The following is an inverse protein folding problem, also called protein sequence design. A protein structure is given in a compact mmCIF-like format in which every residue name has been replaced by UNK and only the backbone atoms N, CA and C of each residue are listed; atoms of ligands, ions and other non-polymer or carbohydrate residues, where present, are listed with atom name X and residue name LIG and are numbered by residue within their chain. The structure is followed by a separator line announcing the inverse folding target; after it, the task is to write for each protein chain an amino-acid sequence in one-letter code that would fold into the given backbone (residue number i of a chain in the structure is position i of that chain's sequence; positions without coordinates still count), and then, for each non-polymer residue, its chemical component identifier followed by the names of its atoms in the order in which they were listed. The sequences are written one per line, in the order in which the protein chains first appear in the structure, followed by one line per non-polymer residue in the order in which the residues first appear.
data_IF_809188391744
#
_entry.id   IF_809188391744
#
_cell.length_a   1.000
_cell.length_b   1.000
_cell.length_c   1.000
_cell.angle_alpha   90.00
_cell.angle_beta   90.00
_cell.angle_gamma   90.00
#
_symmetry.space_group_name_H-M   'P 1'
#
loop_
_entity.id
_entity.type
_entity.pdbx_description
1 polymer ?
#
# COMPACT_ATOMS: atom_id res chain seq x y z
N UNK A 1 5.21 3.41 41.35
CA UNK A 1 6.55 3.42 41.57
C UNK A 1 7.84 3.86 40.74
N UNK A 2 8.38 4.51 40.30
CA UNK A 2 9.01 4.66 39.28
C UNK A 2 10.21 4.59 39.53
N UNK A 3 11.08 3.42 39.47
CA UNK A 3 12.85 3.07 39.53
C UNK A 3 13.33 3.56 38.09
N UNK A 4 13.89 4.74 39.08
CA UNK A 4 14.96 5.19 37.83
C UNK A 4 16.48 3.96 37.25
N UNK A 5 16.78 4.03 36.21
CA UNK A 5 18.12 3.28 36.14
C UNK A 5 19.30 3.68 36.98
N UNK A 6 19.73 5.05 37.67
CA UNK A 6 20.68 5.88 38.33
C UNK A 6 20.30 5.00 39.61
N UNK A 7 18.86 4.95 39.82
CA UNK A 7 18.60 3.94 41.55
C UNK A 7 19.02 2.66 41.34
N UNK A 8 18.94 1.99 40.46
CA UNK A 8 19.18 0.78 40.66
C UNK A 8 20.39 0.47 40.42
N UNK A 9 21.68 1.39 39.94
CA UNK A 9 22.59 0.79 39.77
C UNK A 9 23.30 1.28 41.19
N UNK A 10 22.48 2.43 41.40
CA UNK A 10 23.12 2.74 43.28
C UNK A 10 23.00 1.56 44.12
N UNK A 11 22.19 0.76 44.02
CA UNK A 11 21.78 -0.20 44.81
C UNK A 11 22.90 -1.13 44.53
N UNK A 12 22.99 -1.92 43.67
CA UNK A 12 23.84 -2.66 42.95
C UNK A 12 25.05 -2.27 43.04
N UNK A 13 25.31 -0.83 43.21
CA UNK A 13 26.96 -0.51 43.28
C UNK A 13 27.59 0.13 44.72
N UNK A 14 27.20 -0.72 45.84
CA UNK A 14 27.78 0.02 47.23
C UNK A 14 28.83 -1.23 48.03
N UNK A 15 29.04 -2.53 47.09
CA UNK A 15 29.60 -3.17 47.92
C UNK A 15 30.84 -3.95 46.58
N UNK A 16 31.95 -2.84 46.49
CA UNK A 16 33.08 -3.50 46.13
C UNK A 16 33.58 -3.82 44.69
N UNK A 17 34.50 -3.63 44.00
CA UNK A 17 35.27 -3.86 42.73
C UNK A 17 34.92 -5.37 42.39
N UNK A 18 33.72 -5.32 40.99
CA UNK A 18 34.11 -6.43 40.47
C UNK A 18 32.71 -6.72 39.37
N UNK A 19 32.73 -6.43 38.26
CA UNK A 19 31.71 -7.54 37.13
C UNK A 19 30.82 -5.61 36.81
N UNK A 20 30.71 -5.31 35.56
CA UNK A 20 29.89 -4.41 34.95
C UNK A 20 29.08 -5.49 33.97
N UNK A 21 28.34 -6.49 34.80
CA UNK A 21 27.18 -7.18 34.08
C UNK A 21 26.65 -6.03 33.25
N UNK A 22 26.45 -6.23 32.15
CA UNK A 22 25.22 -5.12 31.29
C UNK A 22 24.06 -6.01 31.59
N UNK A 23 23.18 -5.39 32.29
CA UNK A 23 22.07 -5.72 32.11
C UNK A 23 21.15 -5.32 30.95
N UNK A 24 20.16 -6.31 30.88
CA UNK A 24 18.89 -6.02 29.85
C UNK A 24 18.08 -4.61 29.96
N UNK A 25 18.29 -4.07 28.85
CA UNK A 25 17.34 -3.16 29.59
C UNK A 25 16.00 -3.21 29.69
N UNK A 26 15.63 -3.61 30.78
CA UNK A 26 14.05 -4.15 31.37
C UNK A 26 13.16 -2.66 30.31
N UNK A 27 11.85 -3.08 30.45
CA UNK A 27 10.77 -2.32 29.69
C UNK A 27 10.70 -1.14 30.53
N UNK A 28 10.88 -1.07 31.99
CA UNK A 28 10.56 -0.33 32.88
C UNK A 28 11.49 0.66 32.90
N UNK A 29 12.64 0.53 31.70
CA UNK A 29 13.63 1.61 32.17
C UNK A 29 13.56 2.63 30.50
N UNK A 30 12.60 2.00 29.74
CA UNK A 30 12.11 3.12 28.82
C UNK A 30 11.94 4.06 29.09
N UNK A 31 12.61 5.31 28.59
CA UNK A 31 12.06 6.54 28.80
C UNK A 31 10.50 6.52 28.53
N UNK A 32 9.27 6.92 29.22
CA UNK A 32 8.09 7.51 28.50
C UNK A 32 8.44 8.15 27.84
N UNK A 33 8.53 8.64 26.61
CA UNK A 33 8.31 9.86 25.98
C UNK A 33 7.52 8.95 24.78
N UNK A 34 6.57 8.07 25.10
CA UNK A 34 4.91 8.39 24.77
C UNK A 34 4.81 9.30 25.73
N UNK A 35 4.54 10.20 25.15
CA UNK A 35 3.39 11.20 26.01
C UNK A 35 1.74 10.38 25.58
N UNK A 36 1.44 10.07 27.29
CA UNK A 36 0.07 10.04 27.25
C UNK A 36 -0.47 11.32 26.80
N UNK A 37 -1.54 11.12 25.81
CA UNK A 37 -2.05 12.33 24.77
C UNK A 37 -1.01 13.31 23.67
N UNK A 38 0.03 12.54 23.26
CA UNK A 38 0.12 13.20 21.60
C UNK A 38 -0.57 12.44 20.84
N UNK A 39 -1.59 12.53 19.58
CA UNK A 39 -2.06 11.42 18.79
C UNK A 39 -0.94 11.29 17.90
N UNK A 40 -1.11 9.62 17.77
CA UNK A 40 -0.49 8.48 16.94
C UNK A 40 -0.88 9.32 15.66
N UNK A 41 0.02 9.00 15.05
CA UNK A 41 0.30 9.50 13.08
C UNK A 41 -0.88 8.22 12.51
N UNK A 42 -1.97 8.96 12.00
CA UNK A 42 -2.35 8.06 11.00
C UNK A 42 -1.94 7.40 9.65
N UNK A 43 -1.21 6.48 9.37
CA UNK A 43 -1.48 5.28 8.43
C UNK A 43 -2.06 5.03 7.44
N UNK A 44 -1.65 5.05 6.26
CA UNK A 44 -2.72 5.05 5.36
C UNK A 44 -2.01 3.49 4.31
N UNK A 45 -3.26 2.81 3.94
CA UNK A 45 -2.81 1.46 3.08
C UNK A 45 -3.39 1.58 1.98
N UNK A 46 -3.34 0.58 0.86
CA UNK A 46 -3.71 0.03 -0.30
C UNK A 46 -3.51 -0.91 -0.76
N UNK A 47 -4.24 -2.17 -0.50
CA UNK A 47 -3.83 -3.86 -0.63
C UNK A 47 -4.88 -3.79 -1.93
N UNK A 48 -4.38 -4.18 -3.04
CA UNK A 48 -5.02 -4.63 -4.37
C UNK A 48 -4.80 -5.80 -4.56
N UNK A 49 -6.36 -6.53 -5.31
CA UNK A 49 -5.86 -7.73 -5.92
C UNK A 49 -6.87 -7.16 -7.19
N UNK A 50 -6.41 -8.74 -8.39
CA UNK A 50 -6.47 -8.44 -9.62
C UNK A 50 -7.71 -9.60 -9.86
N UNK A 51 -7.95 -9.22 -11.22
CA UNK A 51 -8.86 -9.62 -12.00
C UNK A 51 -10.35 -10.00 -11.46
N UNK A 52 -10.86 -9.03 -10.63
CA UNK A 52 -12.00 -8.56 -10.29
C UNK A 52 -12.28 -10.56 -9.57
N UNK A 53 -13.78 -10.29 -9.09
CA UNK A 53 -14.62 -11.23 -8.13
C UNK A 53 -15.42 -12.50 -8.67
N UNK A 54 -15.92 -13.26 -7.84
CA UNK A 54 -17.11 -13.68 -7.81
C UNK A 54 -18.11 -12.92 -7.02
N UNK A 55 -19.13 -11.85 -8.06
CA UNK A 55 -19.65 -10.76 -7.01
C UNK A 55 -20.70 -11.10 -6.46
N UNK A 56 -21.12 -12.12 -7.17
CA UNK A 56 -22.56 -12.85 -6.26
C UNK A 56 -21.65 -13.13 -4.61
N UNK A 57 -20.44 -14.00 -4.80
CA UNK A 57 -19.93 -14.46 -3.31
C UNK A 57 -19.60 -13.61 -2.23
N UNK A 58 -19.07 -12.23 -3.52
CA UNK A 58 -18.73 -11.20 -2.60
C UNK A 58 -19.64 -9.87 -1.65
N UNK A 59 -20.41 -10.20 -2.45
CA UNK A 59 -21.58 -9.10 -1.64
C UNK A 59 -22.32 -9.10 -0.48
N UNK A 60 -22.24 -8.53 0.83
CA UNK A 60 -23.05 -9.30 1.79
C UNK A 60 -24.27 -8.67 1.67
N UNK A 61 -24.81 -9.69 3.12
CA UNK A 61 -26.67 -9.03 2.96
C UNK A 61 -26.93 -8.48 3.98
N UNK A 62 -27.71 -7.48 4.10
CA UNK A 62 -28.20 -6.53 4.87
C UNK A 62 -27.26 -5.32 4.73
N UNK A 63 -27.37 -4.29 5.61
CA UNK A 63 -26.71 -3.01 5.93
C UNK A 63 -26.78 -2.24 6.68
N UNK A 64 -25.68 -1.08 7.10
CA UNK A 64 -25.49 -0.71 8.58
C UNK A 64 -24.93 -1.81 9.01
N UNK A 65 -25.24 -1.86 10.22
CA UNK A 65 -24.50 -2.46 11.31
C UNK A 65 -25.05 -4.32 11.80
N UNK A 66 -26.24 -4.44 10.63
CA UNK A 66 -27.15 -5.58 10.39
C UNK A 66 -26.71 -6.18 9.23
N UNK A 67 -26.15 -6.76 9.26
CA UNK A 67 -25.47 -7.72 8.07
C UNK A 67 -24.91 -8.53 8.26
N UNK A 68 -24.74 -9.76 7.12
CA UNK A 68 -24.30 -11.40 7.33
C UNK A 68 -22.67 -11.07 6.17
N UNK A 69 -21.78 -11.77 6.47
CA UNK A 69 -20.57 -11.96 5.74
C UNK A 69 -20.91 -12.63 4.78
N UNK A 70 -20.47 -12.63 3.46
CA UNK A 70 -20.63 -13.37 2.50
C UNK A 70 -19.79 -14.29 2.47
N UNK A 71 -20.42 -15.70 1.30
CA UNK A 71 -19.04 -16.75 1.26
C UNK A 71 -17.43 -16.30 1.35
N UNK A 72 -17.30 -15.37 0.10
CA UNK A 72 -15.68 -15.03 0.29
C UNK A 72 -15.17 -13.82 1.33
N UNK A 73 -16.25 -13.63 1.98
CA UNK A 73 -15.81 -12.39 3.33
C UNK A 73 -15.81 -13.39 4.99
N UNK A 74 -16.24 -14.62 4.72
CA UNK A 74 -16.63 -15.32 5.83
C UNK A 74 -15.10 -15.72 7.02
N UNK A 75 -13.78 -15.66 5.71
CA UNK A 75 -12.42 -15.77 6.88
C UNK A 75 -11.98 -14.36 7.44
N UNK A 76 -12.82 -13.01 7.29
CA UNK A 76 -12.60 -11.99 8.06
C UNK A 76 -13.43 -12.10 9.20
N UNK A 77 -14.34 -13.16 9.66
CA UNK A 77 -15.21 -12.97 10.91
C UNK A 77 -14.89 -12.52 12.37
N UNK A 78 -13.07 -12.81 12.51
CA UNK A 78 -12.82 -12.80 13.44
C UNK A 78 -12.23 -11.09 13.47
N UNK A 79 -12.54 -10.65 12.52
CA UNK A 79 -12.15 -8.80 12.33
C UNK A 79 -13.37 -8.32 11.80
N UNK A 80 -14.67 -8.77 11.74
CA UNK A 80 -15.59 -8.42 11.38
C UNK A 80 -15.91 -6.80 11.63
N UNK A 81 -15.85 -6.36 13.17
CA UNK A 81 -15.36 -5.15 13.53
C UNK A 81 -14.61 -3.99 13.30
N UNK A 82 -13.93 -4.56 12.67
CA UNK A 82 -12.36 -3.69 12.34
C UNK A 82 -12.23 -3.20 10.71
N UNK A 83 -13.78 -3.74 9.99
CA UNK A 83 -13.50 -3.23 8.51
C UNK A 83 -15.43 -2.39 8.53
N UNK A 84 -14.72 -1.98 7.06
CA UNK A 84 -16.59 -1.50 6.29
C UNK A 84 -16.36 -2.47 5.39
N UNK A 85 -17.60 -2.18 5.03
CA UNK A 85 -18.05 -2.72 3.69
C UNK A 85 -18.48 -1.98 2.75
N UNK A 86 -18.01 -1.24 1.36
CA UNK A 86 -18.26 0.13 1.10
C UNK A 86 -19.08 -0.55 -0.45
N UNK A 87 -20.40 -0.10 -0.83
CA UNK A 87 -21.12 -0.49 -2.09
C UNK A 87 -21.45 0.58 -2.47
N UNK A 88 -21.54 0.45 -4.10
CA UNK A 88 -21.77 1.72 -4.90
C UNK A 88 -20.83 2.31 -5.47
N UNK A 89 -19.55 2.24 -5.23
CA UNK A 89 -18.48 2.60 -5.74
C UNK A 89 -18.00 2.05 -7.13
N UNK A 90 -17.06 3.30 -7.80
CA UNK A 90 -17.15 3.21 -9.48
C UNK A 90 -15.76 4.06 -9.65
N UNK A 91 -15.10 2.91 -10.73
CA UNK A 91 -13.87 3.61 -11.71
C UNK A 91 -14.62 3.51 -13.10
N UNK A 92 -14.94 4.63 -13.10
CA UNK A 92 -15.61 4.81 -14.16
C UNK A 92 -14.55 5.13 -15.38
N UNK A 93 -13.38 5.66 -15.04
CA UNK A 93 -12.56 5.97 -16.06
C UNK A 93 -11.23 4.76 -16.40
N UNK A 94 -11.60 3.49 -15.58
CA UNK A 94 -11.32 1.83 -15.89
C UNK A 94 -12.41 1.79 -17.06
N UNK A 95 -13.36 2.11 -17.40
CA UNK A 95 -13.99 1.50 -18.32
C UNK A 95 -13.89 1.83 -19.89
N UNK A 96 -14.23 1.39 -21.29
CA UNK A 96 -13.16 1.60 -22.08
C UNK A 96 -13.45 2.88 -22.89
N UNK A 97 -14.31 3.61 -22.22
CA UNK A 97 -14.47 5.31 -22.77
C UNK A 97 -14.03 5.85 -24.32
N UNK A 98 -14.57 4.28 -25.31
CA UNK A 98 -14.08 4.36 -26.79
C UNK A 98 -12.70 3.69 -27.27
N UNK A 99 -11.59 3.32 -26.62
CA UNK A 99 -10.62 2.53 -26.88
C UNK A 99 -10.84 0.92 -26.66
N UNK A 100 -12.29 -0.13 -26.76
CA UNK A 100 -12.11 -1.18 -27.21
C UNK A 100 -11.24 -1.79 -25.97
N UNK A 101 -11.26 -3.22 -26.26
CA UNK A 101 -10.73 -3.82 -24.96
C UNK A 101 -9.47 -3.36 -24.60
N UNK A 102 -9.36 -3.76 -22.99
CA UNK A 102 -8.11 -3.55 -22.77
C UNK A 102 -8.42 -3.18 -20.56
N UNK A 103 -9.33 -3.78 -20.06
CA UNK A 103 -10.04 -4.11 -19.05
C UNK A 103 -9.28 -3.71 -17.82
N UNK A 104 -8.29 -4.89 -17.91
CA UNK A 104 -7.06 -5.23 -17.04
C UNK A 104 -6.36 -4.01 -16.40
N UNK A 105 -5.71 -3.69 -18.19
CA UNK A 105 -5.29 -2.64 -17.91
C UNK A 105 -5.48 -1.11 -17.17
N UNK A 106 -6.57 -0.98 -17.67
CA UNK A 106 -7.29 0.08 -16.90
C UNK A 106 -7.68 0.15 -15.86
N UNK A 107 -7.68 -1.39 -15.32
CA UNK A 107 -8.60 -1.56 -13.78
C UNK A 107 -7.42 -1.50 -12.97
N UNK A 108 -5.98 -1.76 -13.04
CA UNK A 108 -4.78 -1.15 -12.19
C UNK A 108 -4.38 0.05 -12.19
N UNK A 109 -4.25 0.73 -13.75
CA UNK A 109 -3.66 2.15 -13.84
C UNK A 109 -5.21 3.11 -13.10
N UNK A 110 -6.29 2.63 -13.26
CA UNK A 110 -7.35 3.57 -13.00
C UNK A 110 -7.49 3.37 -11.35
N UNK A 111 -7.12 2.13 -10.86
CA UNK A 111 -7.54 2.06 -9.12
C UNK A 111 -6.84 3.25 -8.13
N UNK A 112 -5.68 3.71 -8.20
CA UNK A 112 -5.21 4.41 -7.47
C UNK A 112 -5.45 5.94 -7.89
N UNK A 113 -5.50 6.42 -9.08
CA UNK A 113 -5.28 7.48 -9.92
C UNK A 113 -6.42 8.34 -10.08
N UNK A 114 -7.91 7.40 -10.50
CA UNK A 114 -8.98 7.75 -11.08
C UNK A 114 -8.65 8.36 -12.50
N UNK A 115 -7.87 7.93 -13.41
CA UNK A 115 -7.40 8.70 -14.52
C UNK A 115 -7.43 7.96 -15.44
N UNK A 116 -8.27 8.26 -16.57
CA UNK A 116 -8.26 6.98 -17.83
C UNK A 116 -6.77 7.02 -18.10
N UNK A 117 -6.30 5.73 -18.71
CA UNK A 117 -4.73 5.69 -18.58
C UNK A 117 -4.81 5.87 -20.65
N UNK A 118 -3.71 6.71 -21.10
CA UNK A 118 -3.70 6.78 -22.54
C UNK A 118 -3.32 5.66 -23.22
N UNK A 119 -4.00 5.45 -23.76
CA UNK A 119 -4.17 4.18 -24.67
C UNK A 119 -2.52 4.06 -25.76
N UNK A 120 -1.48 3.13 -25.56
CA UNK A 120 -0.37 3.61 -25.78
C UNK A 120 0.23 2.12 -25.59
N UNK A 121 0.97 1.50 -26.73
CA UNK A 121 1.94 -0.12 -25.92
C UNK A 121 3.52 0.70 -25.92
N UNK A 122 3.75 1.77 -26.31
CA UNK A 122 4.94 2.74 -26.37
C UNK A 122 5.77 3.48 -24.86
N UNK A 123 6.77 4.03 -25.06
CA UNK A 123 6.94 4.63 -23.82
C UNK A 123 6.03 6.21 -23.59
N UNK A 124 5.11 6.06 -24.28
CA UNK A 124 4.26 7.43 -24.18
C UNK A 124 3.44 7.23 -23.30
N UNK A 125 4.00 6.77 -22.03
CA UNK A 125 2.62 6.19 -20.92
C UNK A 125 2.30 7.71 -20.42
N UNK A 126 0.46 7.59 -20.01
CA UNK A 126 -0.05 8.63 -19.50
C UNK A 126 -1.23 8.11 -18.72
N UNK A 127 -1.42 8.57 -17.07
CA UNK A 127 -2.82 8.45 -16.44
C UNK A 127 -2.67 9.38 -15.82
N UNK A 128 -2.09 9.45 -14.14
CA UNK A 128 -2.01 10.48 -13.28
C UNK A 128 -1.08 10.20 -12.35
N UNK A 129 -1.36 10.93 -11.00
CA UNK A 129 -0.66 11.04 -9.90
C UNK A 129 -1.42 10.30 -9.07
N UNK A 130 -0.72 9.09 -8.07
CA UNK A 130 -1.79 8.21 -7.38
C UNK A 130 -2.00 8.86 -6.05
N UNK A 131 -3.18 8.18 -5.24
CA UNK A 131 -3.42 8.81 -3.99
C UNK A 131 -2.36 8.21 -2.94
N UNK A 132 -2.00 6.97 -2.66
CA UNK A 132 -0.76 6.69 -2.11
C UNK A 132 0.86 7.98 -2.56
N UNK A 133 0.90 8.34 -3.12
CA UNK A 133 2.27 9.28 -3.59
C UNK A 133 1.78 10.83 -3.43
N UNK A 134 0.43 10.93 -3.26
CA UNK A 134 0.13 11.99 -2.75
C UNK A 134 0.36 12.02 -1.30
N UNK A 135 -0.51 11.11 -0.23
CA UNK A 135 -0.33 10.81 1.01
C UNK A 135 1.23 10.82 1.08
N UNK A 136 2.32 10.05 0.74
CA UNK A 136 3.62 10.65 0.92
C UNK A 136 3.95 11.56 0.79
N UNK A 137 4.05 12.37 0.24
CA UNK A 137 4.27 13.84 -0.09
C UNK A 137 4.05 14.28 1.49
N UNK A 138 2.92 14.07 2.01
CA UNK A 138 2.10 14.92 3.08
C UNK A 138 3.33 14.31 4.43
N UNK A 139 3.44 13.04 4.87
CA UNK A 139 4.09 12.79 5.61
C UNK A 139 5.76 12.59 5.63
N UNK A 140 5.96 12.88 4.04
CA UNK A 140 7.06 12.65 3.62
C UNK A 140 8.47 12.51 4.43
N UNK A 141 8.28 13.99 4.61
CA UNK A 141 9.75 14.60 5.48
C UNK A 141 9.70 13.99 7.15
N UNK A 142 8.82 13.09 7.47
CA UNK A 142 8.31 13.05 9.01
C UNK A 142 9.13 11.56 9.05
N UNK A 143 9.08 10.82 8.09
CA UNK A 143 9.11 9.17 7.86
C UNK A 143 10.81 9.39 7.25
N UNK A 144 11.32 8.00 7.76
CA UNK A 144 12.87 7.27 6.34
C UNK A 144 12.18 7.43 4.95
N UNK A 145 11.45 6.56 4.56
CA UNK A 145 11.00 6.66 3.34
C UNK A 145 9.07 7.46 3.36
N UNK A 146 8.87 7.73 2.15
CA UNK A 146 7.56 8.91 2.11
C UNK A 146 6.63 7.52 2.05
N UNK A 147 6.69 6.57 1.29
CA UNK A 147 6.33 5.07 1.16
C UNK A 147 6.93 4.33 0.75
N UNK A 148 6.07 2.75 0.63
CA UNK A 148 6.53 1.20 0.75
C UNK A 148 5.90 0.67 -0.39
N UNK A 149 5.78 0.62 -1.88
CA UNK A 149 5.00 -0.24 -2.88
C UNK A 149 5.62 -1.37 -2.73
N UNK A 150 4.42 -2.58 -3.08
CA UNK A 150 4.96 -4.00 -2.49
C UNK A 150 4.32 -4.37 -3.71
N UNK A 151 4.93 -6.09 -3.30
CA UNK A 151 4.10 -6.69 -4.73
C UNK A 151 4.74 -8.25 -4.29
N UNK A 152 3.89 -9.40 -4.92
CA UNK A 152 4.35 -10.48 -5.04
C UNK A 152 5.00 -11.04 -6.61
N UNK A 153 4.66 -10.16 -7.49
CA UNK A 153 4.67 -10.82 -9.14
C UNK A 153 5.94 -9.49 -9.66
N UNK A 154 6.67 -9.96 -10.25
CA UNK A 154 7.30 -9.41 -11.59
C UNK A 154 6.35 -8.71 -12.52
N UNK A 155 6.61 -7.10 -12.51
CA UNK A 155 6.19 -6.48 -13.20
C UNK A 155 7.20 -6.14 -14.66
N UNK A 156 6.87 -5.80 -15.68
CA UNK A 156 7.35 -5.18 -17.04
C UNK A 156 7.12 -3.73 -17.30
N UNK A 157 7.49 -2.89 -17.17
CA UNK A 157 6.82 -1.30 -17.53
C UNK A 157 6.92 -1.60 -19.43
N UNK A 158 7.42 -1.97 -19.82
CA UNK A 158 7.78 -1.83 -21.24
C UNK A 158 7.01 -3.24 -21.62
N UNK A 159 6.61 -2.71 -23.16
CA UNK A 159 5.94 -3.61 -24.11
C UNK A 159 4.34 -3.61 -23.88
N UNK A 160 3.28 -4.30 -24.35
CA UNK A 160 1.93 -4.37 -24.70
C UNK A 160 1.42 -5.60 -23.77
N UNK A 161 0.54 -5.19 -22.71
CA UNK A 161 0.29 -6.44 -22.01
C UNK A 161 -1.31 -6.49 -22.02
N UNK A 162 -1.89 -5.41 -22.19
CA UNK A 162 -3.23 -5.86 -22.81
C UNK A 162 -3.90 -5.03 -23.75
N UNK A 163 -4.44 -5.31 -24.78
CA UNK A 163 -4.87 -4.69 -25.85
C UNK A 163 -3.90 -3.13 -26.83
N UNK A 164 -2.62 -3.08 -26.84
CA UNK A 164 -2.65 -2.24 -26.86
C UNK A 164 -2.18 -0.92 -25.77
N UNK A 165 -2.42 -1.28 -24.93
CA UNK A 165 -2.06 -0.81 -23.36
C UNK A 165 -0.87 -1.32 -23.08
N UNK A 166 -0.12 -0.23 -22.65
CA UNK A 166 1.61 -0.67 -22.24
C UNK A 166 1.76 -1.52 -20.85
N UNK A 167 2.57 -2.68 -20.51
CA UNK A 167 2.36 -2.80 -19.61
C UNK A 167 2.64 -2.43 -17.76
N UNK A 168 3.42 -1.43 -17.93
CA UNK A 168 3.40 -0.71 -16.86
C UNK A 168 1.61 -0.43 -16.45
N UNK A 169 0.49 -0.32 -16.94
CA UNK A 169 -0.64 0.21 -16.56
C UNK A 169 -1.56 -1.22 -16.04
N UNK A 170 -0.62 -2.81 -16.23
CA UNK A 170 -1.24 -3.77 -15.52
C UNK A 170 -0.50 -4.06 -14.22
N UNK A 171 0.80 -3.75 -14.06
CA UNK A 171 1.71 -4.27 -13.15
C UNK A 171 2.53 -3.19 -12.05
N UNK A 172 1.55 -2.09 -12.31
CA UNK A 172 1.54 -0.55 -11.61
C UNK A 172 0.38 0.10 -10.53
N UNK A 173 -0.08 0.12 -9.63
CA UNK A 173 -1.05 0.77 -9.05
C UNK A 173 -0.30 1.98 -8.65
N UNK A 174 0.61 2.43 -7.99
CA UNK A 174 1.72 3.58 -7.57
C UNK A 174 2.06 4.30 -8.83
N UNK A 175 1.68 5.63 -8.75
CA UNK A 175 2.11 6.63 -9.99
C UNK A 175 3.20 7.97 -9.29
N UNK A 176 4.03 8.23 -9.57
CA UNK A 176 4.63 9.43 -8.68
C UNK A 176 4.48 10.60 -9.21
N UNK A 177 3.81 10.24 -10.42
CA UNK A 177 3.74 11.87 -11.82
C UNK A 177 2.76 11.21 -12.61
N UNK A 178 2.24 11.99 -13.52
CA UNK A 178 0.59 11.47 -14.80
C UNK A 178 1.68 10.22 -15.56
N UNK A 179 3.36 10.48 -15.50
CA UNK A 179 3.96 9.35 -16.50
C UNK A 179 4.96 8.56 -15.98
N UNK A 180 5.13 8.10 -14.52
CA UNK A 180 6.25 7.95 -13.85
C UNK A 180 5.21 6.99 -12.72
N UNK A 181 5.47 5.50 -13.40
CA UNK A 181 5.46 4.40 -12.38
C UNK A 181 5.78 4.10 -11.29
N UNK A 182 5.59 4.00 -9.54
CA UNK A 182 6.81 3.83 -9.10
C UNK A 182 6.34 2.23 -8.06
N UNK A 183 7.42 0.97 -8.71
CA UNK A 183 7.78 -0.07 -8.95
C UNK A 183 7.66 -0.67 -8.01
N UNK A 184 7.14 -1.49 -7.84
CA UNK A 184 6.91 -2.42 -6.55
C UNK A 184 8.00 -3.79 -6.04
N UNK A 185 8.36 -3.35 -4.77
CA UNK A 185 9.39 -4.32 -4.71
C UNK A 185 8.95 -6.06 -4.32
N UNK A 186 9.54 -6.73 -4.67
CA UNK A 186 8.57 -8.24 -4.80
C UNK A 186 9.62 -9.57 -3.63
N UNK A 187 10.74 -8.90 -3.69
CA UNK A 187 12.09 -9.72 -3.08
C UNK A 187 11.82 -9.23 -1.24
N UNK A 188 11.60 -9.78 -0.63
CA UNK A 188 11.59 -9.78 1.01
C UNK A 188 12.25 -8.91 1.76
N UNK A 189 14.13 -9.34 1.20
CA UNK A 189 14.91 -8.96 1.75
C UNK A 189 15.17 -7.76 1.24
N UNK A 190 15.02 -7.49 -0.12
CA UNK A 190 15.26 -5.63 -0.23
C UNK A 190 14.34 -5.24 0.06
N UNK A 191 13.05 -5.29 0.37
CA UNK A 191 12.35 -4.30 1.28
C UNK A 191 12.60 -4.16 2.33
N UNK A 192 13.03 -5.51 3.40
CA UNK A 192 13.78 -5.31 4.69
C UNK A 192 14.92 -4.43 4.43
N UNK A 193 15.67 -4.38 3.30
CA UNK A 193 17.07 -3.39 3.30
C UNK A 193 16.54 -2.30 3.40
N UNK A 194 15.68 -1.96 2.38
CA UNK A 194 14.78 -0.39 1.61
C UNK A 194 14.39 0.18 3.05
N UNK A 195 13.75 -0.95 4.08
CA UNK A 195 12.88 0.00 5.17
C UNK A 195 14.59 0.34 6.52
N UNK A 196 15.15 -0.66 6.52
CA UNK A 196 16.23 -1.07 7.69
C UNK A 196 17.38 -0.65 7.30
N UNK A 197 18.05 -0.87 6.12
CA UNK A 197 19.59 -0.72 5.76
C UNK A 197 20.40 0.16 6.12
N UNK A 198 21.46 0.22 6.60
CA UNK A 198 22.14 1.07 6.90
C UNK A 198 22.81 2.11 5.80
N UNK A 199 22.89 3.16 5.68
CA UNK A 199 23.29 4.27 4.57
C UNK A 199 25.00 3.79 5.33
N UNK A 200 26.13 3.03 4.82
CA UNK A 200 27.17 2.77 5.41
C UNK A 200 28.55 2.05 4.50
N UNK A 201 27.79 1.40 3.47
CA UNK A 201 28.96 1.04 2.21
C UNK A 201 29.60 2.17 2.30
N UNK A 202 30.89 2.08 1.56
CA UNK A 202 31.81 2.76 0.58
C UNK A 202 31.53 4.26 0.23
N UNK A 203 29.89 4.25 -0.42
CA UNK A 203 29.61 5.27 -0.78
C UNK A 203 28.86 6.80 -0.02
N UNK A 204 29.05 6.56 0.85
CA UNK A 204 28.10 7.86 1.97
C UNK A 204 28.64 8.56 1.93
N UNK A 205 30.05 9.00 1.65
CA UNK A 205 30.67 9.82 1.78
C UNK A 205 30.96 10.70 0.41
N UNK A 206 30.97 9.98 -0.58
CA UNK A 206 30.66 10.34 -2.24
C UNK A 206 29.10 10.93 -2.63
N UNK A 207 28.19 10.59 -2.11
CA UNK A 207 27.03 10.83 -2.33
C UNK A 207 26.31 12.08 -0.98
N UNK A 208 26.83 12.59 0.05
CA UNK A 208 26.86 13.65 0.29
C UNK A 208 27.25 14.65 -0.28
N UNK A 209 28.23 14.88 -0.76
CA UNK A 209 29.07 15.76 -2.14
C UNK A 209 27.95 15.49 -2.97
N UNK A 210 27.48 14.90 -3.98
CA UNK A 210 26.53 14.71 -4.70
C UNK A 210 25.06 16.04 -4.45
N UNK A 211 24.40 15.83 -3.30
CA UNK A 211 23.38 16.80 -2.94
C UNK A 211 23.95 18.35 -3.19
N UNK A 212 24.63 18.45 -2.42
CA UNK A 212 25.39 19.99 -2.72
C UNK A 212 25.17 20.26 -3.97
N UNK A 213 25.88 19.82 -4.98
CA UNK A 213 25.64 20.27 -6.96
C UNK A 213 24.76 20.15 -6.93
N UNK A 214 23.10 19.13 -6.64
CA UNK A 214 22.27 19.02 -7.24
C UNK A 214 21.44 20.46 -7.04
N UNK A 215 21.56 20.60 -5.74
CA UNK A 215 20.77 22.36 -5.02
C UNK A 215 21.21 23.32 -6.38
N UNK A 216 22.24 23.15 -6.90
CA UNK A 216 22.73 24.43 -7.78
C UNK A 216 21.64 24.57 -8.98
N UNK A 217 21.72 23.00 -9.64
CA UNK A 217 20.97 22.36 -10.43
C UNK A 217 19.72 22.81 -10.63
N UNK A 218 18.84 23.24 -9.59
CA UNK A 218 17.09 22.95 -9.15
C UNK A 218 17.01 24.46 -10.42
N UNK A 219 17.63 25.61 -10.39
CA UNK A 219 17.56 26.64 -11.34
C UNK A 219 17.51 26.76 -12.66
N UNK A 220 18.94 25.67 -13.03
CA UNK A 220 19.06 25.82 -14.35
C UNK A 220 18.23 24.43 -14.95
N UNK A 221 17.60 23.62 -14.10
CA UNK A 221 16.91 23.15 -14.44
C UNK A 221 15.20 23.65 -15.02
N UNK A 222 15.11 24.96 -14.39
CA UNK A 222 13.26 25.63 -15.34
C UNK A 222 14.42 26.12 -16.73
N UNK A 223 15.72 26.42 -16.86
CA UNK A 223 15.78 27.03 -17.92
C UNK A 223 16.48 25.94 -18.76
N UNK A 224 17.04 24.73 -18.42
CA UNK A 224 16.89 23.41 -19.57
C UNK A 224 15.76 22.67 -19.94
N UNK A 225 14.48 22.68 -19.60
CA UNK A 225 13.72 22.10 -19.17
C UNK A 225 12.45 23.69 -20.31
N UNK A 226 12.62 25.01 -19.79
CA UNK A 226 12.42 25.58 -21.54
C UNK A 226 12.68 25.50 -22.92
N UNK A 227 14.34 25.17 -22.57
CA UNK A 227 14.60 24.73 -24.23
C UNK A 227 14.22 23.73 -24.46
N UNK A 228 13.61 22.47 -24.30
CA UNK A 228 13.84 21.58 -24.76
C UNK A 228 12.58 20.82 -25.61
N UNK A 229 12.14 20.33 -26.53
CA UNK A 229 10.76 19.51 -27.06
C UNK A 229 10.28 19.19 -25.60
N UNK A 230 8.86 18.73 -25.84
CA UNK A 230 7.55 17.99 -25.05
C UNK A 230 8.57 16.73 -24.59
N UNK A 231 9.08 16.15 -25.33
CA UNK A 231 9.13 14.94 -25.01
C UNK A 231 10.56 14.53 -24.09
N UNK A 232 11.57 15.47 -24.45
CA UNK A 232 12.90 15.46 -23.53
C UNK A 232 12.50 15.96 -22.23
N UNK A 233 11.66 17.36 -22.24
CA UNK A 233 11.08 17.99 -21.02
C UNK A 233 10.69 16.65 -20.40
N UNK A 234 10.03 15.95 -20.14
CA UNK A 234 9.11 14.90 -19.75
C UNK A 234 10.41 13.97 -19.03
N UNK A 235 11.18 13.43 -19.83
CA UNK A 235 12.43 12.77 -19.44
C UNK A 235 13.49 13.21 -18.40
N UNK A 236 13.19 14.74 -18.57
CA UNK A 236 14.06 15.48 -17.67
C UNK A 236 13.18 15.61 -16.34
N UNK A 237 12.25 15.80 -16.41
CA UNK A 237 11.44 15.83 -15.16
C UNK A 237 11.22 14.35 -14.76
N UNK A 238 11.03 13.58 -15.23
CA UNK A 238 12.02 12.13 -14.53
C UNK A 238 12.95 11.80 -13.76
N UNK A 239 13.96 12.54 -14.68
CA UNK A 239 15.01 12.59 -13.95
C UNK A 239 14.88 12.80 -12.64
N UNK A 240 14.74 14.35 -12.90
CA UNK A 240 14.79 15.05 -11.85
C UNK A 240 13.89 14.99 -10.45
N UNK A 241 12.95 14.39 -10.45
CA UNK A 241 11.89 13.40 -9.74
C UNK A 241 13.16 12.65 -8.93
N UNK A 242 13.26 11.46 -10.06
CA UNK A 242 14.48 10.57 -9.18
C UNK A 242 15.29 10.75 -8.46
N UNK A 243 16.00 11.76 -8.90
CA UNK A 243 17.14 12.71 -8.08
C UNK A 243 16.55 13.47 -6.72
N UNK A 244 16.03 14.03 -7.01
CA UNK A 244 15.17 14.64 -5.51
C UNK A 244 14.84 13.39 -4.75
N UNK A 245 13.58 12.26 -4.97
CA UNK A 245 13.84 11.23 -4.08
C UNK A 245 15.16 10.54 -3.72
N UNK A 246 16.02 10.33 -4.29
CA UNK A 246 17.46 10.24 -3.84
C UNK A 246 18.13 10.98 -3.13
N UNK A 247 18.33 12.37 -2.94
CA UNK A 247 18.83 13.20 -2.34
C UNK A 247 17.82 12.92 -0.55
N UNK A 248 16.86 13.12 -0.98
CA UNK A 248 15.61 12.73 0.29
C UNK A 248 15.94 11.99 0.90
N UNK A 249 16.04 10.76 0.03
CA UNK A 249 16.40 9.07 0.95
C UNK A 249 17.64 9.38 1.71
N UNK A 250 18.96 9.68 0.72
CA UNK A 250 20.44 10.03 1.49
C UNK A 250 20.19 11.08 2.80
N UNK A 251 19.50 11.71 3.01
CA UNK A 251 19.59 12.73 4.05
C UNK A 251 18.79 12.13 5.17
N UNK A 252 18.46 10.55 5.30
CA UNK A 252 17.48 10.34 6.41
C UNK A 252 17.68 9.38 6.66
N UNK A 253 18.63 8.53 6.33
CA UNK A 253 19.52 7.37 6.64
C UNK A 253 20.54 7.39 8.13
N UNK A 254 20.47 9.05 8.38
CA UNK A 254 21.37 9.31 9.58
C UNK A 254 20.77 8.71 10.75
N UNK A 255 20.09 8.05 10.95
CA UNK A 255 19.60 7.62 12.19
C UNK A 255 19.15 5.95 12.49
N UNK A 256 19.62 5.08 12.72
CA UNK A 256 19.01 3.93 12.44
C UNK A 256 17.46 4.04 13.05
N UNK A 257 16.68 2.59 12.30
CA UNK A 257 15.55 2.59 12.87
C UNK A 257 16.06 1.47 14.13
N UNK A 258 15.03 1.57 15.41
CA UNK A 258 14.87 0.59 16.30
C UNK A 258 14.35 -0.49 15.72
N UNK A 259 14.68 -1.98 15.24
CA UNK A 259 13.70 -3.33 15.71
C UNK A 259 13.54 -4.25 16.64
N UNK A 260 12.02 -4.22 16.51
CA UNK A 260 11.45 -5.10 17.86
C UNK A 260 12.96 -6.35 17.93
N UNK A 261 12.78 -6.57 19.29
CA UNK A 261 13.79 -7.73 19.50
C UNK A 261 13.22 -9.02 18.82
N UNK A 262 13.87 -9.73 18.12
CA UNK A 262 13.62 -10.82 17.47
C UNK A 262 13.66 -10.71 16.47
N UNK A 263 13.74 -9.70 15.85
CA UNK A 263 13.13 -9.58 14.35
C UNK A 263 13.97 -10.07 13.37
N UNK A 264 14.40 -11.28 12.51
CA UNK A 264 14.48 -11.95 11.71
C UNK A 264 14.62 -11.41 10.51
N UNK A 265 15.96 -10.64 9.77
CA UNK A 265 15.78 -9.89 8.43
C UNK A 265 15.83 -11.61 7.20
N UNK A 266 14.54 -11.49 6.16
CA UNK A 266 14.39 -12.51 5.55
C UNK A 266 16.08 -12.52 4.87
N UNK A 267 15.66 -13.95 4.32
CA UNK A 267 16.75 -14.40 3.38
C UNK A 267 16.37 -14.84 1.96
N UNK A 268 15.50 -15.44 1.79
CA UNK A 268 15.33 -15.84 0.28
C UNK A 268 13.69 -14.90 0.21
N UNK A 269 13.13 -15.56 -1.21
CA UNK A 269 11.64 -14.78 -1.49
C UNK A 269 11.22 -16.47 -1.84
N UNK A 270 10.25 -16.51 -0.40
CA UNK A 270 9.48 -17.86 -0.60
C UNK A 270 8.98 -18.35 -1.84
N UNK A 271 9.03 -20.03 -2.05
CA UNK A 271 7.98 -20.33 -3.32
C UNK A 271 6.75 -20.27 -2.88
N UNK A 272 6.20 -20.52 -2.14
CA UNK A 272 4.63 -20.68 -1.27
C UNK A 272 3.98 -19.44 -1.57
N UNK A 273 3.24 -18.85 -2.05
CA UNK A 273 2.54 -18.19 -2.31
C UNK A 273 1.91 -17.12 -1.28
N UNK A 274 1.37 -18.25 -0.57
CA UNK A 274 1.12 -17.80 1.05
C UNK A 274 2.18 -17.32 2.14
N UNK A 275 3.00 -18.25 2.26
CA UNK A 275 4.63 -17.36 2.76
C UNK A 275 4.91 -16.29 2.45
N UNK A 276 5.17 -16.11 1.22
CA UNK A 276 5.51 -14.71 0.55
C UNK A 276 4.36 -13.59 1.01
N UNK A 277 3.50 -13.82 0.36
CA UNK A 277 2.20 -13.07 1.26
C UNK A 277 2.13 -12.32 2.63
N UNK A 278 1.96 -13.51 2.86
CA UNK A 278 2.57 -13.41 4.57
C UNK A 278 3.32 -12.65 5.25
N UNK A 279 4.86 -12.73 4.62
CA UNK A 279 6.18 -12.10 5.11
C UNK A 279 6.06 -10.78 4.33
N UNK A 280 5.71 -10.42 3.25
CA UNK A 280 5.51 -8.96 2.51
C UNK A 280 3.68 -8.19 3.68
N UNK A 281 3.05 -8.77 3.84
CA UNK A 281 2.36 -8.16 5.39
C UNK A 281 3.19 -7.69 6.66
N UNK A 282 4.01 -8.85 6.85
CA UNK A 282 4.92 -9.29 8.32
C UNK A 282 5.77 -7.71 7.95
N UNK A 283 6.26 -7.32 6.81
CA UNK A 283 7.34 -6.31 6.66
C UNK A 283 6.23 -5.05 6.67
N UNK A 284 5.12 -4.79 5.90
CA UNK A 284 4.36 -3.75 6.04
C UNK A 284 4.19 -3.45 7.86
N UNK A 285 3.58 -4.42 8.14
CA UNK A 285 2.81 -4.45 10.32
C UNK A 285 4.22 -3.65 10.56
N UNK A 286 5.49 -4.46 10.39
CA UNK A 286 6.66 -3.91 10.86
C UNK A 286 7.47 -2.45 10.56
N UNK A 287 7.34 -2.26 8.84
CA UNK A 287 7.28 -0.83 8.50
C UNK A 287 6.23 0.41 9.48
N UNK A 288 5.28 0.33 9.69
CA UNK A 288 4.32 1.23 10.48
C UNK A 288 4.57 0.95 12.17
N UNK A 289 4.84 -0.43 12.81
CA UNK A 289 5.20 -0.32 14.02
C UNK A 289 6.60 0.78 14.16
N UNK A 290 7.25 0.79 13.32
CA UNK A 290 9.09 1.39 13.60
C UNK A 290 8.84 2.53 12.71
N UNK A 291 7.47 3.09 12.67
CA UNK A 291 7.29 4.70 11.65
C UNK A 291 8.39 4.89 11.15
N UNK A 292 9.02 3.61 10.13
CA UNK A 292 10.07 3.66 9.10
C UNK A 292 9.25 4.35 7.70
N UNK A 293 7.92 3.94 7.67
CA UNK A 293 6.84 5.07 6.51
C UNK A 293 5.47 4.63 7.65
N UNK A 294 4.89 5.66 6.73
CA UNK A 294 3.16 5.94 7.26
C UNK A 294 2.40 5.78 6.08
N UNK A 295 2.72 5.25 4.91
CA UNK A 295 1.82 5.04 3.81
C UNK A 295 2.75 3.67 2.86
N UNK A 296 1.81 2.46 2.64
CA UNK A 296 1.86 1.80 2.12
C UNK A 296 1.15 1.37 0.71
N UNK A 297 1.67 0.98 -0.74
CA UNK A 297 0.43 0.17 -1.11
C UNK A 297 1.34 -0.89 -1.70
N UNK A 298 -0.30 -2.87 -1.92
CA UNK A 298 0.64 -3.72 -2.01
C UNK A 298 -0.63 -4.43 -2.94
N UNK A 299 -0.01 -4.88 -4.44
CA UNK A 299 -0.39 -5.75 -5.13
C UNK A 299 0.06 -7.07 -5.10
N UNK A 300 -1.26 -8.06 -4.73
CA UNK A 300 -1.17 -9.05 -4.52
C UNK A 300 -1.04 -10.26 -5.46
N UNK A 301 -1.47 -9.45 -7.18
CA UNK A 301 -0.65 -10.00 -8.21
C UNK A 301 -1.14 -9.06 -8.72
N UNK A 302 -0.20 -9.03 -10.09
CA UNK A 302 -0.29 -8.09 -11.44
C UNK A 302 -1.72 -8.00 -11.78
N UNK A 303 -2.43 -7.39 -12.39
CA UNK A 303 -3.67 -7.04 -13.07
C UNK A 303 -3.47 -8.27 -14.59
N UNK A 304 -4.57 -8.72 -14.64
CA UNK A 304 -4.28 -9.88 -15.90
C UNK A 304 -3.48 -11.33 -15.48
N UNK A 305 -3.05 -11.61 -14.08
CA UNK A 305 -2.04 -12.26 -13.90
C UNK A 305 -2.40 -13.58 -13.57
N UNK A 306 -2.15 -14.86 -14.37
CA UNK A 306 -2.60 -16.13 -14.62
C UNK A 306 -1.98 -17.02 -13.14
N UNK A 307 -1.30 -16.64 -12.17
CA UNK A 307 -1.25 -17.09 -11.32
C UNK A 307 -1.88 -18.39 -11.02
N UNK A 308 -1.46 -19.36 -10.66
CA UNK A 308 -2.30 -20.82 -9.93
C UNK A 308 -2.35 -20.65 -9.03
N UNK A 309 -3.07 -21.54 -7.95
CA UNK A 309 -2.62 -21.50 -6.35
C UNK A 309 -3.24 -22.84 -5.97
N UNK A 310 -1.97 -23.68 -5.94
CA UNK A 310 -2.11 -24.79 -5.52
C UNK A 310 -2.58 -25.47 -4.14
N UNK A 311 -1.89 -24.35 -3.61
CA UNK A 311 -2.19 -24.91 -2.18
C UNK A 311 -3.78 -24.58 -1.40
N UNK A 312 -4.68 -24.31 -2.61
CA UNK A 312 -6.05 -24.42 -2.36
C UNK A 312 -6.59 -24.98 -3.45
N UNK A 313 -5.87 -26.24 -4.02
CA UNK A 313 -6.31 -26.67 -5.19
C UNK A 313 -7.22 -26.33 -6.73
N UNK A 314 -6.60 -25.03 -6.35
CA UNK A 314 -6.65 -24.66 -7.81
C UNK A 314 -5.82 -24.57 -8.94
N UNK A 315 -5.11 -24.86 -10.20
CA UNK A 315 -4.11 -25.10 -10.42
C UNK A 315 -4.10 -24.40 -12.63
N UNK A 316 -4.94 -24.20 -12.11
CA UNK A 316 -5.61 -23.16 -13.58
C UNK A 316 -5.23 -21.45 -13.29
N UNK A 317 -4.84 -20.86 -14.15
CA UNK A 317 -4.44 -19.53 -14.21
C UNK A 317 -5.75 -18.79 -13.64
N UNK A 318 -5.11 -17.92 -13.19
CA UNK A 318 -6.44 -16.57 -11.98
C UNK A 318 -7.31 -15.88 -13.23
N UNK A 319 -6.74 -15.16 -14.27
CA UNK A 319 -7.54 -14.72 -14.98
C UNK A 319 -7.84 -15.75 -16.02
N UNK A 320 -7.33 -16.05 -16.45
CA UNK A 320 -8.18 -17.29 -17.15
C UNK A 320 -9.36 -17.75 -16.90
N UNK A 321 -9.26 -18.22 -15.83
CA UNK A 321 -10.60 -18.47 -14.74
C UNK A 321 -11.56 -17.30 -14.64
N UNK A 322 -11.49 -16.12 -14.62
CA UNK A 322 -11.69 -14.60 -14.48
C UNK A 322 -12.85 -14.78 -15.82
N UNK A 323 -12.39 -15.38 -16.93
CA UNK A 323 -13.65 -14.99 -17.84
C UNK A 323 -14.53 -16.60 -17.48
N UNK A 324 -14.91 -16.58 -16.69
CA UNK A 324 -15.82 -18.28 -16.65
C UNK A 324 -16.60 -18.52 -17.57
N UNK A 325 -16.98 -18.03 -18.12
CA UNK A 325 -17.94 -17.91 -19.46
C UNK A 325 -19.67 -18.72 -19.01
N UNK A 326 -19.45 -18.76 -17.59
CA UNK A 326 -20.82 -19.71 -17.23
C UNK A 326 -20.47 -20.47 -16.64
N UNK A 327 -19.36 -21.36 -16.87
CA UNK A 327 -19.03 -22.23 -16.46
C UNK A 327 -18.82 -22.47 -14.56
N UNK A 328 -19.95 -23.91 -14.04
CA UNK A 328 -19.83 -23.43 -12.58
C UNK A 328 -18.69 -24.12 -12.19
N UNK A 329 -17.56 -24.49 -12.80
CA UNK A 329 -16.35 -24.92 -12.14
C UNK A 329 -15.65 -23.87 -12.35
N UNK A 330 -15.62 -23.13 -13.00
CA UNK A 330 -14.84 -21.91 -13.15
C UNK A 330 -14.59 -20.76 -11.84
N UNK A 331 -16.60 -21.10 -12.01
CA UNK A 331 -16.85 -19.89 -10.80
C UNK A 331 -16.46 -20.09 -9.34
N UNK A 332 -16.85 -21.48 -9.05
CA UNK A 332 -16.20 -22.34 -7.86
C UNK A 332 -14.60 -21.51 -7.39
N UNK A 333 -13.66 -22.30 -8.62
CA UNK A 333 -12.29 -22.01 -8.99
C UNK A 333 -12.29 -20.64 -8.51
N UNK A 334 -12.72 -19.52 -8.87
CA UNK A 334 -12.79 -18.30 -8.62
C UNK A 334 -12.96 -17.92 -7.02
N UNK A 335 -14.51 -18.40 -6.52
CA UNK A 335 -14.77 -18.17 -5.47
C UNK A 335 -13.80 -18.42 -4.16
N UNK A 336 -12.71 -19.52 -4.79
CA UNK A 336 -11.46 -20.23 -3.55
C UNK A 336 -11.00 -19.10 -3.80
N UNK A 337 -10.26 -18.82 -4.77
CA UNK A 337 -9.20 -17.48 -4.69
C UNK A 337 -9.69 -16.53 -3.95
N UNK A 338 -10.66 -15.54 -4.65
CA UNK A 338 -10.90 -14.66 -3.71
C UNK A 338 -10.81 -14.63 -2.30
N UNK A 339 -11.80 -16.26 -1.88
CA UNK A 339 -11.81 -16.42 -0.22
C UNK A 339 -10.55 -16.62 0.52
N UNK A 340 -9.47 -16.89 -0.66
CA UNK A 340 -8.16 -17.41 0.10
C UNK A 340 -7.57 -16.02 0.27
N UNK A 341 -7.63 -14.98 -0.67
CA UNK A 341 -7.31 -13.26 -0.42
C UNK A 341 -7.45 -13.11 0.53
N UNK A 342 -8.82 -12.99 0.75
CA UNK A 342 -9.29 -12.59 1.99
C UNK A 342 -9.08 -12.95 3.40
N UNK A 343 -8.76 -14.08 3.07
CA UNK A 343 -8.00 -15.11 4.39
C UNK A 343 -6.53 -14.66 4.92
N UNK A 344 -5.85 -13.96 3.90
CA UNK A 344 -4.48 -13.66 3.90
C UNK A 344 -4.23 -12.20 4.13
N UNK A 345 -5.52 -11.43 3.85
CA UNK A 345 -6.19 -9.77 4.15
C UNK A 345 -6.60 -10.52 6.16
N UNK A 346 -7.13 -11.08 6.48
CA UNK A 346 -7.47 -11.47 7.65
C UNK A 346 -6.21 -11.70 8.58
N UNK A 347 -5.53 -12.61 8.11
CA UNK A 347 -4.32 -13.12 8.51
C UNK A 347 -3.66 -11.22 9.01
N UNK A 348 -3.18 -10.04 8.06
CA UNK A 348 -2.97 -9.10 8.20
C UNK A 348 -3.75 -7.95 8.96
N UNK A 349 -5.27 -8.18 9.08
CA UNK A 349 -6.02 -7.07 9.83
C UNK A 349 -5.55 -7.87 11.43
N UNK A 350 -5.71 -8.93 11.39
CA UNK A 350 -5.37 -9.74 12.94
C UNK A 350 -3.76 -8.74 13.54
N UNK A 351 -2.31 -9.18 12.65
CA UNK A 351 -1.30 -8.72 12.92
C UNK A 351 -1.36 -7.19 13.52
N UNK A 352 -1.99 -6.32 12.32
CA UNK A 352 -2.12 -5.21 12.90
C UNK A 352 -2.56 -4.71 14.51
N UNK A 353 -4.13 -5.43 14.41
CA UNK A 353 -4.70 -5.25 16.01
C UNK A 353 -4.32 -5.80 16.80
N UNK A 354 -3.45 -6.72 16.85
CA UNK A 354 -2.35 -7.32 18.29
C UNK A 354 -1.20 -6.54 18.18
N UNK A 355 -0.97 -5.75 17.13
CA UNK A 355 0.05 -4.96 17.60
C UNK A 355 0.62 -3.13 18.22
N UNK A 356 0.41 -3.30 19.20
CA UNK A 356 0.67 -1.99 19.90
C UNK A 356 0.63 -0.82 19.39
N UNK A 357 0.29 0.51 19.75
CA UNK A 357 0.74 1.43 19.18
C UNK A 357 -0.04 2.94 20.07
N UNK A 358 0.57 3.17 21.24
CA UNK A 358 0.50 4.26 22.17
C UNK A 358 -0.81 3.49 23.09
N UNK A 359 -2.00 4.73 22.71
CA UNK A 359 -2.99 3.71 23.64
C UNK A 359 -4.45 3.44 22.51
N UNK A 360 -3.36 2.75 22.01
CA UNK A 360 -4.80 1.35 20.74
C UNK A 360 -3.45 0.58 20.29
N UNK A 361 -3.71 -0.16 18.70
CA UNK A 361 -3.06 -0.65 17.81
C UNK A 361 -2.86 -0.38 16.82
N UNK A 362 -2.14 -1.18 16.07
CA UNK A 362 -1.59 0.00 14.62
C UNK A 362 -2.85 -0.57 13.94
N UNK A 363 -4.30 -1.00 13.83
CA UNK A 363 -5.37 -1.12 12.78
C UNK A 363 -5.91 0.34 13.22
N UNK A 364 -6.61 0.29 14.93
CA UNK A 364 -6.76 1.59 15.38
C UNK A 364 -5.92 2.69 14.51
N UNK A 365 -4.91 2.83 14.64
CA UNK A 365 -4.20 4.20 13.87
C UNK A 365 -4.06 4.65 13.05
N UNK A 366 -4.42 3.29 11.91
CA UNK A 366 -4.61 3.37 10.31
C UNK A 366 -5.64 3.45 9.55
N UNK A 367 -6.01 3.79 8.34
CA UNK A 367 -7.13 3.44 7.04
C UNK A 367 -6.32 2.60 6.39
N UNK A 368 -7.03 1.24 5.93
CA UNK A 368 -6.64 0.63 5.31
C UNK A 368 -7.30 0.06 3.95
N UNK A 369 -7.89 0.25 2.83
CA UNK A 369 -8.24 0.00 1.50
C UNK A 369 -8.02 -1.24 1.36
N UNK A 370 -8.86 -2.44 1.27
CA UNK A 370 -8.31 -3.93 0.54
C UNK A 370 -9.41 -3.76 -0.51
N UNK A 371 -9.05 -4.27 -2.01
CA UNK A 371 -10.00 -3.94 -3.36
C UNK A 371 -9.21 -4.33 -4.42
N UNK A 372 -10.00 -4.35 -5.64
CA UNK A 372 -10.13 -4.09 -6.71
C UNK A 372 -10.54 -3.03 -8.19
N UNK A 373 -10.28 -3.03 -8.54
CA UNK A 373 -11.52 -2.02 -9.79
C UNK A 373 -12.19 -2.89 -10.44
N UNK A 374 -12.19 -4.15 -10.55
CA UNK A 374 -13.22 -5.08 -11.35
C UNK A 374 -13.67 -5.72 -10.13
N UNK A 375 -15.37 -5.58 -10.88
CA UNK A 375 -16.02 -6.45 -9.60
C UNK A 375 -16.69 -7.52 -9.86
N UNK A 376 -17.01 -7.90 -11.40
CA UNK A 376 -16.68 -9.19 -11.94
C UNK A 376 -15.97 -9.51 -13.05
N UNK A 377 -15.31 -10.40 -12.49
CA UNK A 377 -14.05 -10.54 -13.54
C UNK A 377 -14.73 -11.26 -14.87
N UNK A 378 -16.13 -12.07 -14.82
CA UNK A 378 -16.11 -11.87 -16.63
C UNK A 378 -16.86 -11.18 -17.43
N UNK A 379 -17.54 -10.36 -16.64
CA UNK A 379 -18.50 -8.88 -17.39
C UNK A 379 -17.32 -7.88 -16.97
N UNK A 380 -15.88 -7.41 -16.53
CA UNK A 380 -15.54 -6.52 -16.16
C UNK A 380 -16.14 -5.40 -15.90
N UNK A 381 -16.60 -5.20 -14.85
CA UNK A 381 -17.75 -4.64 -14.42
C UNK A 381 -17.03 -3.39 -13.26
N UNK A 382 -16.72 -2.16 -13.61
CA UNK A 382 -16.00 -1.61 -13.18
C UNK A 382 -16.59 -0.28 -12.31
N UNK A 383 -18.19 -0.97 -11.75
CA UNK A 383 -18.93 -0.89 -10.78
C UNK A 383 -19.61 -1.67 -9.42
N UNK A 384 -20.01 -0.97 -8.58
CA UNK A 384 -19.78 -1.74 -7.01
C UNK A 384 -18.74 -2.80 -6.68
N UNK A 385 -17.74 -1.98 -6.84
CA UNK A 385 -16.43 -2.63 -6.65
C UNK A 385 -16.29 -3.28 -4.93
N UNK A 386 -15.56 -4.39 -5.16
CA UNK A 386 -15.54 -4.99 -4.31
C UNK A 386 -14.03 -4.41 -3.16
N UNK A 387 -14.65 -3.18 -2.83
CA UNK A 387 -14.05 -2.11 -1.50
C UNK A 387 -14.24 -2.56 0.19
N UNK A 388 -13.09 -2.73 0.73
CA UNK A 388 -13.48 -2.95 2.40
C UNK A 388 -12.22 -1.75 2.64
N UNK A 389 -12.80 -1.13 3.83
CA UNK A 389 -12.26 0.14 4.40
C UNK A 389 -11.75 -0.75 5.98
N UNK A 390 -10.74 -0.69 6.06
CA UNK A 390 -10.59 -1.19 7.52
C UNK A 390 -9.48 -0.25 8.59
N UNK A 391 -9.79 -0.43 9.19
CA UNK A 391 -9.14 0.29 10.92
C UNK A 391 -9.72 1.54 10.63
N UNK A 392 -9.58 2.22 12.25
CA UNK A 392 -10.47 3.29 12.79
C UNK A 392 -9.86 4.87 12.29
N UNK A 393 -8.45 4.71 11.82
CA UNK A 393 -7.99 6.17 11.34
C UNK A 393 -8.06 7.26 12.49
N UNK A 394 -7.21 6.67 13.72
CA UNK A 394 -6.80 7.59 14.66
C UNK A 394 -8.31 8.00 15.00
N UNK A 395 -9.62 7.19 15.08
CA UNK A 395 -10.66 7.03 15.79
C UNK A 395 -11.40 8.43 15.45
N UNK A 396 -11.17 8.40 13.83
CA UNK A 396 -12.15 8.84 12.95
C UNK A 396 -13.24 8.16 12.20
N UNK A 397 -13.11 6.70 12.11
CA UNK A 397 -14.34 6.01 11.89
C UNK A 397 -14.91 4.80 12.06
N UNK A 398 -15.84 4.92 12.29
CA UNK A 398 -16.88 3.82 13.01
C UNK A 398 -16.25 2.61 11.92
N UNK A 399 -16.28 1.41 12.35
CA UNK A 399 -16.56 0.05 11.68
C UNK A 399 -17.33 -0.42 12.21
N UNK A 400 -17.34 -2.26 10.88
CA UNK A 400 -18.58 -3.06 11.78
C UNK A 400 -19.85 -2.74 10.40
N UNK A 401 -19.84 -1.95 9.31
CA UNK A 401 -20.54 -1.83 9.07
C UNK A 401 -20.52 -1.95 7.36
N UNK A 402 -21.66 -2.07 6.64
CA UNK A 402 -22.21 -2.26 5.29
C UNK A 402 -22.86 -0.85 4.92
N UNK A 403 -21.92 0.16 4.47
CA UNK A 403 -21.95 1.63 3.92
C UNK A 403 -22.15 1.26 2.50
N UNK A 404 -23.67 1.82 1.68
CA UNK A 404 -24.18 2.23 0.62
C UNK A 404 -24.03 3.52 0.40
N UNK A 405 -23.33 3.62 -0.75
CA UNK A 405 -23.43 4.73 -1.42
C UNK A 405 -24.52 4.76 -2.86
N UNK A 406 -24.03 6.26 -3.15
CA UNK A 406 -25.35 6.19 -4.88
C UNK A 406 -24.75 5.50 -5.34
N UNK A 407 -25.01 4.54 -6.76
CA UNK A 407 -24.72 4.00 -7.76
C UNK A 407 -23.76 4.67 -8.55
N UNK A 408 -22.38 4.48 -9.10
CA UNK A 408 -21.65 4.91 -9.58
C UNK A 408 -20.69 6.02 -9.17
N UNK A 409 -20.96 6.02 -7.48
CA UNK A 409 -20.16 6.88 -6.78
C UNK A 409 -18.57 6.86 -7.07
N UNK A 410 -17.67 7.96 -7.88
CA UNK A 410 -15.95 7.58 -7.72
C UNK A 410 -15.58 7.01 -6.68
N UNK A 411 -14.84 5.95 -6.67
CA UNK A 411 -14.13 5.28 -5.88
C UNK A 411 -12.77 6.63 -4.89
N UNK A 412 -12.49 7.45 -6.19
CA UNK A 412 -11.68 8.63 -5.85
C UNK A 412 -11.94 9.48 -4.61
N UNK A 413 -13.44 9.79 -4.28
CA UNK A 413 -13.85 10.00 -3.57
C UNK A 413 -13.71 9.77 -1.70
N UNK A 414 -13.64 8.43 -1.80
CA UNK A 414 -12.82 7.80 -0.47
C UNK A 414 -11.51 7.71 -0.31
N UNK A 415 -10.70 8.15 -1.56
CA UNK A 415 -9.18 8.27 -1.26
C UNK A 415 -8.74 9.80 -1.21
N UNK A 416 -10.10 10.77 -1.17
CA UNK A 416 -9.99 12.21 -0.91
C UNK A 416 -10.45 12.07 0.50
N UNK A 417 -11.34 11.44 1.08
CA UNK A 417 -11.16 11.23 2.77
C UNK A 417 -10.36 11.00 2.98
N UNK A 418 -9.27 9.82 2.56
CA UNK A 418 -8.26 9.29 3.43
C UNK A 418 -6.73 10.26 2.88
N UNK A 419 -7.07 10.91 2.29
CA UNK A 419 -6.02 12.11 2.56
C UNK A 419 -6.56 13.13 2.91
N UNK A 420 -7.98 13.76 3.18
CA UNK A 420 -7.89 14.66 4.25
C UNK A 420 -7.72 14.32 5.54
N UNK A 421 -7.57 12.93 6.15
CA UNK A 421 -7.41 12.29 7.60
C UNK A 421 -6.01 12.28 7.58
N UNK A 422 -5.37 12.69 6.76
CA UNK A 422 -3.98 13.15 7.28
C UNK A 422 -3.74 14.60 6.71
N UNK A 423 -4.04 15.54 6.36
CA UNK A 423 -3.48 16.31 5.77
C UNK A 423 -3.02 16.58 4.34
N UNK A 424 -3.54 15.54 3.76
CA UNK A 424 -3.13 15.70 1.95
C UNK A 424 -3.68 16.22 0.55
N UNK A 425 -4.97 15.74 1.23
CA UNK A 425 -6.01 16.59 0.32
C UNK A 425 -5.80 18.04 -0.50
N UNK A 426 -6.04 18.26 -1.64
CA UNK A 426 -6.05 19.34 -2.21
C UNK A 426 -6.95 19.92 -2.80
N UNK A 427 -7.86 19.29 -2.92
CA UNK A 427 -9.68 19.38 -3.46
C UNK A 427 -9.61 18.52 -5.19
N UNK A 428 -8.47 18.63 -5.70
CA UNK A 428 -8.51 17.96 -6.86
C UNK A 428 -8.03 16.45 -7.03
N UNK A 429 -8.70 15.47 -7.52
CA UNK A 429 -8.11 14.28 -7.61
C UNK A 429 -8.52 13.32 -8.19
N UNK A 430 -7.88 12.67 -9.27
CA UNK A 430 -8.63 11.85 -10.72
C UNK A 430 -10.03 12.36 -11.14
N UNK A 431 -10.78 10.97 -10.66
CA UNK A 431 -12.57 11.54 -11.49
C UNK A 431 -13.36 11.95 -9.69
N UNK A 432 -12.60 12.41 -8.69
CA UNK A 432 -13.30 12.71 -7.65
C UNK A 432 -14.33 13.66 -7.90
N UNK A 433 -15.46 13.67 -7.39
CA UNK A 433 -16.45 14.63 -7.40
C UNK A 433 -17.03 15.11 -5.61
N UNK A 434 -16.53 14.79 -4.84
CA UNK A 434 -16.64 15.54 -3.91
C UNK A 434 -15.61 14.28 -2.68
N UNK A 435 -15.91 14.28 -1.23
CA UNK A 435 -15.62 13.83 -0.26
C UNK A 435 -16.50 12.92 0.04
N UNK A 436 -15.97 11.28 0.37
CA UNK A 436 -16.98 10.32 0.72
C UNK A 436 -17.34 10.18 2.12
N UNK A 437 -18.27 10.31 2.70
CA UNK A 437 -18.46 10.68 3.77
C UNK A 437 -18.75 8.76 4.42
N UNK A 438 -17.25 8.68 5.40
CA UNK A 438 -17.03 7.51 5.59
C UNK A 438 -17.33 7.29 7.28
N UNK A 439 -17.55 7.94 8.34
CA UNK A 439 -18.10 7.97 9.42
C UNK A 439 -19.45 8.03 9.45
#
# INVERSE_FOLDING_TARGET
MQVNRRTVLRQFGLHGLAASVALPMLDIMRPVQASQGAERPVRLAWVFFPNGTNAERWEPKGSGTQWELSPTLEPLADCRNDFNVLKGLAQVNAQSLGDGPGDHARSAAAYLTGAHPFKTAGSKIRVGRSADQIAADSYGRQTRLASIELGTEEGRDAGSCDSGYACAYSNNISWRSESLPTGKEIQPARAFDRLFGVAGGADAKEQGLKSSILDFVADQRKHLVSQVGADDSRKLDEYFTSVRELEQRISRFATPTQLPEGTQAPTEKPSDATEHIRLMYDLMVLAFRTDTTRIASFMLANEGSNRAFPMIEVKDGHHQLSHHENKQENIEKIAKIDRYYCEQFGYFLKKMRETPDGDGNLLDHSLIVYGGAINDGNRHDHHDLPILLAGRGGRQLSTGRVLEYSKNTPLNNLFRAMLDSVGADRGDFGDSNGILSIG
#
